data_IF_163522987187
#
_entry.id   IF_163522987187
#
_cell.length_a   1.000
_cell.length_b   1.000
_cell.length_c   1.000
_cell.angle_alpha   90.00
_cell.angle_beta   90.00
_cell.angle_gamma   90.00
#
_symmetry.space_group_name_H-M   'P 1'
#
loop_
_entity.id
_entity.type
_entity.pdbx_description
1 polymer ?
#
# COMPACT_ATOMS: atom_id res chain seq x y z
N UNK A 1 -18.33 10.26 -13.17
CA UNK A 1 -18.92 11.02 -11.66
C UNK A 1 -17.94 11.86 -11.20
N UNK A 2 -18.79 13.02 -11.00
CA UNK A 2 -17.73 13.88 -10.27
C UNK A 2 -17.32 14.35 -9.16
N UNK A 3 -15.90 14.24 -9.35
CA UNK A 3 -15.40 14.81 -7.45
C UNK A 3 -15.84 15.70 -7.35
N UNK A 4 -16.70 16.19 -6.38
CA UNK A 4 -16.96 17.62 -6.06
C UNK A 4 -15.68 18.11 -5.43
N UNK A 5 -15.52 19.86 -6.03
CA UNK A 5 -14.96 20.81 -4.75
C UNK A 5 -13.58 20.79 -5.60
N UNK A 6 -12.74 20.20 -6.71
CA UNK A 6 -11.54 20.37 -7.10
C UNK A 6 -11.55 20.69 -8.67
N UNK A 7 -11.81 22.06 -9.44
CA UNK A 7 -11.13 21.88 -10.82
C UNK A 7 -9.88 21.44 -10.94
N UNK A 8 -9.48 20.20 -11.13
CA UNK A 8 -8.56 19.62 -11.20
C UNK A 8 -8.19 19.54 -12.98
N UNK A 9 -6.58 20.37 -12.64
CA UNK A 9 -5.90 20.46 -13.96
C UNK A 9 -5.51 19.21 -14.76
N UNK A 10 -6.36 18.60 -15.90
CA UNK A 10 -5.92 16.78 -15.93
C UNK A 10 -3.89 16.89 -16.50
N UNK A 11 -4.02 17.81 -17.24
CA UNK A 11 -2.32 17.90 -17.65
C UNK A 11 -1.40 18.52 -16.64
N UNK A 12 -1.79 18.73 -15.59
CA UNK A 12 -0.50 19.32 -14.06
C UNK A 12 -0.17 17.95 -13.45
N UNK A 13 -2.01 16.97 -13.48
CA UNK A 13 -1.98 15.72 -12.83
C UNK A 13 -1.13 14.55 -13.54
N UNK A 14 -1.39 14.44 -15.64
CA UNK A 14 -0.62 14.00 -15.79
C UNK A 14 0.74 13.86 -15.60
N UNK A 15 1.38 15.04 -16.06
CA UNK A 15 3.21 15.31 -15.48
C UNK A 15 3.60 15.08 -14.14
N UNK A 16 2.81 15.02 -13.29
CA UNK A 16 3.33 14.54 -11.39
C UNK A 16 3.20 13.32 -11.48
N UNK A 17 2.36 12.59 -12.17
CA UNK A 17 2.24 10.71 -11.95
C UNK A 17 3.36 10.56 -13.11
N UNK A 18 3.62 10.88 -14.04
CA UNK A 18 4.87 10.61 -14.43
C UNK A 18 6.27 10.93 -13.89
N UNK A 19 6.53 12.11 -13.38
CA UNK A 19 7.66 12.40 -12.76
C UNK A 19 7.95 11.76 -11.24
N UNK A 20 6.56 11.39 -10.57
CA UNK A 20 6.84 10.58 -9.55
C UNK A 20 6.94 8.58 -10.37
N UNK A 21 6.19 8.28 -11.52
CA UNK A 21 6.77 6.85 -11.89
C UNK A 21 8.44 7.27 -12.24
N UNK A 22 9.08 7.92 -13.50
CA UNK A 22 10.03 8.00 -13.35
C UNK A 22 10.85 7.66 -12.05
N UNK A 23 10.58 8.53 -10.90
CA UNK A 23 11.64 8.41 -9.46
C UNK A 23 11.18 6.94 -8.79
N UNK A 24 10.42 6.45 -9.03
CA UNK A 24 9.98 4.93 -8.48
C UNK A 24 10.76 3.83 -9.02
N UNK A 25 10.64 4.05 -10.53
CA UNK A 25 11.45 3.15 -11.51
C UNK A 25 12.71 3.22 -11.19
N UNK A 26 13.32 4.60 -10.90
CA UNK A 26 14.75 4.52 -10.22
C UNK A 26 15.23 4.47 -8.60
N UNK A 27 14.38 4.20 -8.36
CA UNK A 27 14.56 4.11 -6.66
C UNK A 27 14.93 4.94 -6.09
N UNK A 28 14.73 6.14 -6.54
CA UNK A 28 14.70 7.68 -6.24
C UNK A 28 13.58 7.98 -4.75
N UNK A 29 13.46 7.11 -3.37
CA UNK A 29 12.40 7.36 -2.57
C UNK A 29 12.45 8.63 -1.72
N UNK A 30 13.44 9.40 -1.38
CA UNK A 30 13.43 10.71 -1.00
C UNK A 30 13.26 11.76 -1.89
N UNK A 31 13.51 11.63 -2.89
CA UNK A 31 12.92 12.65 -3.66
C UNK A 31 11.25 12.59 -4.70
N UNK A 32 11.43 11.22 -4.42
CA UNK A 32 9.66 10.78 -4.80
C UNK A 32 8.71 12.13 -3.92
N UNK A 33 8.76 11.23 -2.60
CA UNK A 33 8.51 11.62 -1.39
C UNK A 33 8.54 13.23 -0.87
N UNK A 34 9.77 13.97 -1.85
CA UNK A 34 9.75 15.57 -1.21
C UNK A 34 9.05 16.33 -2.65
N UNK A 35 8.96 15.25 -3.82
CA UNK A 35 7.80 15.72 -4.45
C UNK A 35 6.58 15.62 -4.46
N UNK A 36 6.21 14.64 -4.18
CA UNK A 36 4.66 13.97 -4.00
C UNK A 36 4.03 15.30 -2.63
N UNK A 37 4.56 15.29 -1.80
CA UNK A 37 4.56 16.17 -0.55
C UNK A 37 3.79 17.90 -1.00
N UNK A 38 4.54 18.37 -1.72
CA UNK A 38 4.24 19.81 -2.49
C UNK A 38 3.17 19.40 -3.51
N UNK A 39 2.30 18.05 -3.75
CA UNK A 39 1.39 18.60 -4.61
C UNK A 39 0.27 18.11 -4.13
N UNK A 40 -0.91 19.25 -4.54
CA UNK A 40 -2.14 19.80 -4.15
C UNK A 40 -2.87 18.76 -4.44
N UNK A 41 -2.44 17.50 -5.50
CA UNK A 41 -3.26 16.25 -5.92
C UNK A 41 -2.42 15.47 -6.76
N UNK A 42 -2.26 13.90 -5.91
CA UNK A 42 -2.12 12.85 -6.43
C UNK A 42 -3.23 11.87 -6.97
N UNK A 43 -2.48 11.21 -8.08
CA UNK A 43 -3.26 10.17 -8.84
C UNK A 43 -3.08 9.00 -7.92
N UNK A 44 -4.06 7.62 -7.45
CA UNK A 44 -4.08 6.74 -7.41
C UNK A 44 -3.11 6.12 -7.41
N UNK A 45 -2.22 6.33 -8.70
CA UNK A 45 -1.09 5.43 -8.91
C UNK A 45 0.31 6.36 -8.64
N UNK A 46 0.19 7.71 -8.49
CA UNK A 46 1.21 8.15 -8.17
C UNK A 46 1.45 8.45 -6.33
N UNK A 47 -0.08 7.96 -5.58
CA UNK A 47 0.08 7.32 -4.15
C UNK A 47 0.58 6.19 -3.97
N UNK A 48 0.09 5.65 -4.53
CA UNK A 48 0.30 3.83 -4.25
C UNK A 48 2.40 3.59 -4.57
N UNK A 49 2.84 4.46 -5.17
CA UNK A 49 3.68 4.55 -5.77
C UNK A 49 4.63 5.74 -4.51
N UNK A 50 3.49 7.00 -3.74
CA UNK A 50 4.06 7.65 -2.48
C UNK A 50 3.98 6.37 -1.06
N UNK A 51 3.50 6.07 -1.00
CA UNK A 51 3.41 4.81 -0.21
C UNK A 51 4.07 3.99 -0.14
N UNK A 52 4.56 3.12 -1.14
CA UNK A 52 5.29 2.37 -0.82
C UNK A 52 6.90 2.78 -0.66
N UNK A 53 7.26 3.91 -1.16
CA UNK A 53 8.23 4.86 -1.18
C UNK A 53 8.74 5.39 0.26
N UNK A 54 7.42 5.70 0.64
CA UNK A 54 7.53 5.86 2.27
C UNK A 54 7.97 4.57 3.17
N UNK A 55 7.45 3.58 2.96
CA UNK A 55 7.49 1.86 3.49
C UNK A 55 8.90 1.89 2.87
N UNK A 56 9.80 2.08 2.20
CA UNK A 56 11.40 1.99 1.68
C UNK A 56 12.55 2.37 2.08
N UNK A 57 11.66 3.90 2.98
CA UNK A 57 12.33 4.91 3.92
C UNK A 57 12.22 4.52 5.35
N UNK A 58 11.41 3.41 5.96
CA UNK A 58 10.68 3.43 6.97
C UNK A 58 9.88 4.41 7.75
N UNK A 59 9.29 5.34 6.60
CA UNK A 59 8.48 6.42 7.20
C UNK A 59 6.95 6.26 6.90
N UNK A 60 6.37 5.52 6.74
CA UNK A 60 4.77 4.62 5.97
C UNK A 60 4.04 5.32 7.69
N UNK A 61 4.40 4.69 8.10
CA UNK A 61 3.48 4.74 9.50
C UNK A 61 3.46 5.77 10.31
N UNK A 62 4.79 6.66 10.28
CA UNK A 62 4.92 8.56 10.82
C UNK A 62 4.29 9.78 9.73
N UNK A 63 4.41 9.43 8.49
CA UNK A 63 4.67 10.32 7.69
C UNK A 63 3.17 10.16 6.59
N UNK A 64 2.80 9.03 6.02
CA UNK A 64 1.77 9.06 5.28
C UNK A 64 0.64 10.04 5.08
N UNK A 65 -0.07 10.18 6.09
CA UNK A 65 -1.02 11.66 6.19
C UNK A 65 0.12 13.04 5.58
N UNK A 66 1.27 13.04 5.46
CA UNK A 66 1.76 14.28 5.09
C UNK A 66 1.31 14.28 3.90
N UNK A 67 1.17 13.43 2.86
CA UNK A 67 0.54 13.53 1.60
C UNK A 67 -1.25 13.32 1.43
N UNK A 68 -2.23 13.93 0.74
CA UNK A 68 -3.59 13.56 0.68
C UNK A 68 -3.81 12.12 0.85
N UNK A 69 -4.64 11.50 1.21
CA UNK A 69 -5.09 10.33 1.20
C UNK A 69 -6.04 9.55 0.51
N UNK A 70 -6.75 10.80 -0.76
CA UNK A 70 -7.84 10.48 -1.15
C UNK A 70 -8.19 9.32 -1.52
N UNK A 71 -7.82 8.30 -1.37
CA UNK A 71 -8.18 7.06 -2.08
C UNK A 71 -8.32 5.79 -1.12
N UNK A 72 -8.09 6.14 0.26
CA UNK A 72 -8.28 5.53 1.61
C UNK A 72 -7.33 4.02 1.48
N UNK A 73 -7.69 3.06 1.22
CA UNK A 73 -6.97 1.66 1.39
C UNK A 73 -6.44 1.32 -0.34
N UNK A 74 -6.87 1.72 -0.99
CA UNK A 74 -6.79 2.10 -2.42
C UNK A 74 -5.38 2.37 -2.67
N UNK A 75 -4.72 3.25 -2.04
CA UNK A 75 -3.83 4.47 -2.37
C UNK A 75 -2.88 3.49 -1.85
N UNK A 76 -3.11 2.17 -1.24
CA UNK A 76 -1.68 1.71 -0.52
C UNK A 76 -1.68 0.59 -1.24
N UNK A 77 -3.31 -0.35 -1.76
CA UNK A 77 -3.22 -1.42 -2.04
C UNK A 77 -4.31 -1.39 -3.23
N UNK A 78 -4.48 -1.00 -4.64
CA UNK A 78 -5.09 -1.29 -5.12
C UNK A 78 -5.70 -2.60 -5.77
N UNK A 79 -7.05 -2.58 -6.01
CA UNK A 79 -7.83 -3.70 -5.73
C UNK A 79 -7.35 -4.20 -7.52
N UNK A 80 -6.64 -5.49 -7.42
CA UNK A 80 -6.47 -6.25 -8.83
C UNK A 80 -7.61 -6.80 -9.09
N UNK A 81 -8.54 -6.73 -9.94
CA UNK A 81 -9.43 -7.70 -10.36
C UNK A 81 -8.92 -8.15 -11.94
N UNK A 82 -8.43 -9.62 -11.63
CA UNK A 82 -7.54 -10.65 -12.37
C UNK A 82 -9.02 -10.66 -13.42
N UNK A 83 -10.26 -10.79 -13.25
CA UNK A 83 -11.25 -11.13 -14.44
C UNK A 83 -12.52 -9.81 -14.34
N UNK A 84 -13.08 -9.20 -15.33
CA UNK A 84 -14.05 -8.45 -15.36
C UNK A 84 -14.37 -8.92 -16.86
N UNK A 85 -15.29 -10.07 -17.12
CA UNK A 85 -16.01 -10.62 -18.60
C UNK A 85 -16.83 -9.90 -19.40
N UNK A 86 -15.86 -8.69 -19.09
CA UNK A 86 -16.99 -7.59 -19.88
C UNK A 86 -15.96 -7.01 -21.18
N UNK A 87 -15.99 -7.21 -22.74
CA UNK A 87 -15.27 -6.82 -23.32
C UNK A 87 -15.11 -5.35 -23.69
N UNK A 88 -15.24 -4.71 -22.67
CA UNK A 88 -14.34 -3.18 -22.71
C UNK A 88 -12.82 -3.46 -22.76
N UNK A 89 -12.19 -2.66 -23.44
CA UNK A 89 -10.99 -2.84 -23.76
C UNK A 89 -10.50 -1.63 -22.91
N UNK A 90 -11.29 -0.62 -22.75
CA UNK A 90 -10.72 0.67 -21.71
C UNK A 90 -10.90 -0.10 -20.63
N UNK A 91 -11.89 -0.58 -19.70
CA UNK A 91 -12.08 -1.15 -18.15
C UNK A 91 -10.63 -2.17 -18.27
N UNK A 92 -10.47 -2.99 -18.77
CA UNK A 92 -9.25 -3.57 -19.12
C UNK A 92 -7.62 -2.42 -18.88
N UNK A 93 -7.53 -1.43 -19.70
CA UNK A 93 -6.74 -0.45 -19.37
C UNK A 93 -6.90 0.16 -17.70
N UNK A 94 -7.87 0.34 -17.50
CA UNK A 94 -7.49 1.14 -15.69
C UNK A 94 -7.70 0.06 -15.09
N UNK A 95 -7.95 -1.09 -15.27
CA UNK A 95 -7.43 -2.32 -14.32
C UNK A 95 -5.89 -2.88 -14.65
N UNK A 96 -5.41 -2.73 -15.01
CA UNK A 96 -3.92 -3.34 -16.00
C UNK A 96 -2.75 -1.93 -15.61
N UNK A 97 -3.40 -0.75 -15.62
CA UNK A 97 -2.01 0.36 -15.32
C UNK A 97 -1.38 0.44 -13.97
N UNK A 98 -1.91 -0.34 -13.37
CA UNK A 98 -0.94 0.14 -11.66
C UNK A 98 -0.27 -1.92 -11.71
N UNK A 99 -0.75 -2.59 -12.45
CA UNK A 99 -0.26 -4.20 -12.36
C UNK A 99 1.51 -4.24 -12.06
N UNK A 100 2.22 -3.82 -12.95
CA UNK A 100 3.63 -4.17 -12.52
C UNK A 100 3.51 -3.25 -11.66
N UNK A 101 3.41 -2.32 -11.09
CA UNK A 101 3.66 -1.40 -9.82
C UNK A 101 3.06 -2.38 -8.48
N UNK A 102 2.29 -3.05 -8.94
CA UNK A 102 1.06 -3.84 -7.71
C UNK A 102 2.16 -5.01 -7.70
N UNK A 103 3.03 -5.63 -9.00
CA UNK A 103 3.37 -6.72 -8.63
C UNK A 103 4.65 -6.68 -8.11
N UNK A 104 5.42 -5.69 -7.92
CA UNK A 104 6.35 -5.47 -6.62
C UNK A 104 6.09 -5.30 -5.58
N UNK A 105 5.21 -4.73 -5.10
CA UNK A 105 4.22 -4.60 -3.73
C UNK A 105 4.54 -6.28 -3.26
N UNK A 106 3.69 -7.07 -4.39
CA UNK A 106 2.92 -8.43 -3.99
C UNK A 106 4.44 -9.10 -3.96
N UNK A 107 4.95 -8.71 -4.87
CA UNK A 107 6.72 -9.47 -4.28
C UNK A 107 7.61 -9.64 -2.63
N UNK A 108 7.33 -7.97 -2.69
CA UNK A 108 7.40 -8.13 -0.82
C UNK A 108 6.72 -8.52 0.13
N UNK A 109 5.19 -8.41 -0.08
CA UNK A 109 4.11 -9.13 0.52
C UNK A 109 4.77 -10.41 0.64
N UNK A 110 5.62 -11.29 -0.01
CA UNK A 110 5.69 -12.60 -0.12
C UNK A 110 4.96 -13.29 -1.52
N UNK A 111 3.66 -12.54 -1.75
CA UNK A 111 2.61 -13.38 -2.76
C UNK A 111 3.10 -13.48 -3.89
N UNK A 112 4.34 -13.94 -4.56
CA UNK A 112 4.98 -14.49 -5.73
C UNK A 112 4.14 -15.27 -6.82
N UNK A 113 2.53 -16.39 -6.45
CA UNK A 113 1.55 -16.41 -7.35
C UNK A 113 1.12 -15.47 -8.33
N UNK A 114 0.95 -14.45 -7.42
CA UNK A 114 -0.05 -13.20 -7.86
C UNK A 114 0.84 -12.66 -8.85
N UNK A 115 2.32 -12.58 -7.92
CA UNK A 115 3.47 -12.02 -8.92
C UNK A 115 3.59 -12.25 -10.37
N UNK A 116 3.72 -14.17 -10.33
CA UNK A 116 3.56 -14.52 -11.84
C UNK A 116 2.41 -14.49 -12.70
N UNK A 117 1.23 -14.49 -12.07
CA UNK A 117 0.00 -14.39 -12.72
C UNK A 117 0.23 -13.11 -13.40
N UNK A 118 0.49 -12.02 -12.85
CA UNK A 118 0.68 -10.48 -13.16
C UNK A 118 1.43 -10.37 -14.40
N UNK A 119 2.95 -11.14 -13.86
CA UNK A 119 3.45 -11.37 -15.16
C UNK A 119 3.42 -11.58 -16.13
N UNK A 120 2.96 -13.04 -16.35
CA UNK A 120 2.63 -13.78 -17.46
C UNK A 120 1.50 -12.72 -18.09
N UNK A 121 0.60 -12.52 -17.70
CA UNK A 121 -0.56 -12.03 -18.14
C UNK A 121 -0.25 -10.37 -18.62
N UNK A 122 1.26 -10.05 -18.58
CA UNK A 122 1.49 -8.63 -18.85
C UNK A 122 2.18 -8.69 -20.32
N UNK A 123 3.18 -9.72 -20.19
CA UNK A 123 3.83 -10.77 -21.36
C UNK A 123 2.95 -11.64 -22.35
N UNK A 124 1.61 -11.46 -22.09
CA UNK A 124 1.41 -12.53 -23.36
C UNK A 124 0.21 -11.02 -23.83
N UNK A 125 -0.01 -9.98 -23.03
CA UNK A 125 -0.79 -8.78 -23.32
C UNK A 125 -0.07 -7.89 -24.39
N UNK A 126 1.43 -7.45 -23.78
CA UNK A 126 2.18 -6.33 -24.16
C UNK A 126 3.28 -6.61 -24.68
N UNK A 127 4.30 -8.10 -24.98
CA UNK A 127 5.30 -8.85 -25.54
C UNK A 127 6.15 -8.93 -24.36
N UNK A 128 7.64 -8.34 -24.69
CA UNK A 128 8.69 -8.69 -23.75
C UNK A 128 8.80 -7.46 -23.06
N UNK A 129 8.32 -7.08 -22.59
CA UNK A 129 8.42 -6.02 -21.35
C UNK A 129 8.79 -6.21 -20.11
N UNK A 130 10.00 -5.43 -20.14
CA UNK A 130 11.15 -5.13 -19.43
C UNK A 130 10.62 -5.23 -18.29
N UNK A 131 9.67 -4.87 -17.42
CA UNK A 131 9.28 -4.80 -16.16
C UNK A 131 8.68 -6.45 -15.89
N UNK A 132 8.04 -6.79 -16.70
CA UNK A 132 7.43 -7.97 -16.14
C UNK A 132 8.55 -9.05 -16.46
N UNK A 133 9.69 -8.81 -17.24
CA UNK A 133 10.30 -10.12 -16.97
C UNK A 133 11.31 -9.71 -16.07
N UNK A 134 11.65 -8.68 -15.12
CA UNK A 134 11.87 -8.13 -13.80
C UNK A 134 10.90 -9.06 -12.79
N UNK A 135 10.04 -8.76 -12.81
CA UNK A 135 8.83 -9.55 -12.05
C UNK A 135 9.22 -11.41 -11.76
N UNK A 136 9.79 -11.77 -13.25
CA UNK A 136 9.49 -12.98 -13.28
C UNK A 136 10.81 -13.50 -12.82
N UNK A 137 11.90 -12.77 -13.37
CA UNK A 137 13.21 -13.35 -12.79
C UNK A 137 13.60 -13.43 -11.22
N UNK A 138 12.90 -12.13 -10.52
CA UNK A 138 13.10 -12.22 -9.38
C UNK A 138 12.08 -13.23 -8.71
N UNK A 139 10.86 -13.45 -8.91
CA UNK A 139 9.96 -14.55 -8.54
C UNK A 139 10.81 -15.74 -8.84
N UNK A 140 11.54 -16.33 -9.89
CA UNK A 140 11.93 -17.78 -10.10
C UNK A 140 13.40 -17.94 -9.10
N UNK A 141 14.11 -16.31 -9.02
CA UNK A 141 15.03 -16.35 -8.10
C UNK A 141 14.69 -17.12 -6.84
N UNK A 142 13.10 -16.31 -6.06
CA UNK A 142 12.87 -16.37 -4.81
C UNK A 142 12.09 -18.03 -5.08
N UNK A 143 12.26 -18.67 -5.34
CA UNK A 143 11.69 -19.99 -5.92
C UNK A 143 13.18 -20.86 -5.26
N UNK A 144 14.51 -20.48 -5.88
CA UNK A 144 15.64 -20.99 -6.57
C UNK A 144 15.32 -21.34 -7.74
N UNK A 145 14.38 -21.57 -8.50
CA UNK A 145 14.08 -22.01 -10.06
C UNK A 145 15.00 -20.97 -10.86
N UNK A 146 16.63 -21.64 -10.75
CA UNK A 146 17.85 -20.61 -11.45
C UNK A 146 17.39 -20.51 -12.99
N UNK A 147 17.29 -21.95 -13.61
CA UNK A 147 16.96 -22.04 -15.31
C UNK A 147 16.06 -21.18 -15.23
N UNK A 148 14.97 -21.18 -14.71
CA UNK A 148 13.62 -20.66 -15.15
C UNK A 148 14.23 -19.17 -15.59
N UNK A 149 14.53 -18.62 -13.88
CA UNK A 149 15.69 -16.95 -13.58
C UNK A 149 16.59 -16.55 -15.12
N UNK A 150 17.43 -17.66 -15.28
CA UNK A 150 18.20 -17.65 -16.35
C UNK A 150 17.59 -17.58 -17.74
N UNK A 151 16.33 -17.85 -18.16
CA UNK A 151 15.84 -17.99 -19.43
C UNK A 151 15.24 -16.61 -19.86
N UNK A 152 14.74 -15.54 -18.37
CA UNK A 152 14.20 -14.56 -18.75
C UNK A 152 15.37 -13.44 -18.44
N UNK A 153 16.07 -13.69 -17.87
CA UNK A 153 17.50 -12.96 -17.63
C UNK A 153 17.81 -13.15 -19.45
N UNK A 154 18.34 -13.65 -19.97
CA UNK A 154 18.73 -13.76 -21.45
C UNK A 154 17.39 -13.62 -22.42
N UNK A 155 16.47 -13.12 -21.82
CA UNK A 155 15.15 -12.03 -23.19
C UNK A 155 15.71 -10.72 -22.35
N UNK A 156 15.58 -10.42 -21.15
CA UNK A 156 15.78 -9.04 -20.72
C UNK A 156 17.23 -8.62 -21.27
N UNK A 157 18.22 -9.10 -21.73
CA UNK A 157 19.62 -9.00 -21.85
C UNK A 157 19.63 -8.19 -23.32
N UNK A 158 18.72 -8.73 -24.21
CA UNK A 158 18.32 -8.05 -25.33
C UNK A 158 18.19 -6.88 -24.95
N UNK A 159 17.51 -6.08 -24.24
CA UNK A 159 17.48 -4.61 -23.97
C UNK A 159 18.79 -3.96 -23.71
N UNK A 160 19.47 -3.17 -24.58
CA UNK A 160 20.41 -2.66 -24.20
C UNK A 160 20.26 -1.40 -22.83
N UNK A 161 18.96 -0.55 -22.44
CA UNK A 161 19.10 -0.04 -21.31
C UNK A 161 18.96 -0.37 -20.06
N UNK A 162 18.71 -2.04 -19.60
CA UNK A 162 18.52 -3.18 -18.94
C UNK A 162 20.05 -3.69 -18.25
N UNK A 163 21.09 -3.57 -18.66
CA UNK A 163 22.88 -4.27 -18.70
C UNK A 163 23.00 -4.13 -17.08
N UNK A 164 22.75 -3.04 -16.70
CA UNK A 164 22.75 -3.31 -14.95
C UNK A 164 21.65 -4.09 -14.16
N UNK A 165 20.75 -4.06 -14.53
CA UNK A 165 19.72 -5.13 -13.86
C UNK A 165 20.40 -6.57 -14.41
N UNK A 166 20.41 -6.75 -15.48
CA UNK A 166 21.15 -7.97 -16.40
C UNK A 166 22.08 -8.40 -15.27
N UNK A 167 22.78 -7.95 -15.19
CA UNK A 167 24.69 -8.45 -14.43
C UNK A 167 23.99 -8.45 -12.85
N UNK A 168 23.32 -7.69 -12.33
CA UNK A 168 22.50 -8.02 -10.73
C UNK A 168 22.07 -9.42 -10.88
N UNK A 169 21.13 -9.81 -11.71
CA UNK A 169 20.35 -11.17 -11.99
C UNK A 169 20.98 -12.04 -12.22
N UNK A 170 22.53 -11.96 -13.20
CA UNK A 170 23.34 -12.88 -13.26
C UNK A 170 23.99 -13.07 -12.48
N UNK A 171 24.17 -12.47 -11.44
CA UNK A 171 24.98 -12.39 -10.04
C UNK A 171 24.16 -13.26 -9.15
N UNK A 172 22.96 -12.77 -8.68
CA UNK A 172 22.44 -13.57 -7.94
C UNK A 172 21.80 -14.89 -8.27
N UNK A 173 21.94 -15.68 -9.68
CA UNK A 173 22.05 -16.55 -9.95
C UNK A 173 23.40 -17.49 -10.69
N UNK A 174 24.04 -16.94 -9.82
CA UNK A 174 25.47 -18.09 -9.10
C UNK A 174 25.10 -18.54 -7.67
N UNK A 175 23.89 -18.40 -6.90
CA UNK A 175 23.97 -18.56 -5.66
C UNK A 175 22.86 -19.48 -5.44
N UNK A 176 22.61 -20.50 -5.47
CA UNK A 176 21.48 -21.85 -5.65
C UNK A 176 20.80 -21.95 -4.19
N UNK A 177 20.34 -20.89 -3.84
CA UNK A 177 19.52 -20.28 -2.89
C UNK A 177 17.67 -20.74 -3.20
N UNK A 178 17.89 -22.70 -2.95
CA UNK A 178 16.61 -23.28 -2.67
C UNK A 178 15.50 -22.88 -1.67
N UNK A 179 14.70 -21.67 -1.93
CA UNK A 179 13.36 -21.49 -0.74
C UNK A 179 12.94 -22.65 -0.36
N UNK A 180 12.64 -23.27 0.36
CA UNK A 180 11.70 -24.48 0.82
C UNK A 180 10.47 -23.89 0.68
N UNK A 181 9.35 -24.80 0.13
CA UNK A 181 8.17 -24.12 0.07
C UNK A 181 7.28 -24.45 1.65
N UNK A 182 6.89 -23.51 1.81
CA UNK A 182 6.16 -23.07 3.01
C UNK A 182 4.63 -23.10 2.50
N UNK A 183 4.26 -23.52 3.80
CA UNK A 183 2.38 -22.93 4.13
C UNK A 183 2.04 -21.97 3.57
N UNK A 184 2.33 -20.80 3.08
CA UNK A 184 2.27 -19.82 2.69
C UNK A 184 1.67 -19.52 1.32
N UNK A 185 2.51 -20.84 0.51
CA UNK A 185 1.51 -20.82 -1.16
C UNK A 185 0.58 -21.41 -0.95
N UNK A 186 -0.01 -22.16 0.04
CA UNK A 186 -1.45 -22.38 -0.41
C UNK A 186 -2.58 -21.34 -0.44
N UNK A 187 -2.24 -20.25 0.78
CA UNK A 187 -2.76 -19.33 1.27
C UNK A 187 -3.10 -18.18 -0.33
N UNK A 188 -1.58 -18.48 -0.58
CA UNK A 188 -0.88 -17.68 -1.81
C UNK A 188 -1.81 -17.84 -3.33
N UNK A 189 -2.07 -19.24 -3.56
CA UNK A 189 -3.07 -20.01 -4.40
C UNK A 189 -4.81 -19.46 -4.76
N UNK A 190 -4.60 -19.14 -3.34
CA UNK A 190 -6.62 -19.20 -3.14
C UNK A 190 -6.18 -17.45 -3.02
N UNK A 191 -5.83 -16.86 -2.80
CA UNK A 191 -5.49 -15.31 -3.16
C UNK A 191 -5.32 -14.39 -4.84
N UNK A 192 -4.28 -15.71 -5.08
CA UNK A 192 -4.45 -15.18 -6.70
C UNK A 192 -5.93 -15.59 -7.16
N UNK A 193 -7.06 -16.40 -6.70
CA UNK A 193 -8.48 -16.23 -7.10
C UNK A 193 -9.44 -15.59 -6.61
N UNK A 194 -8.92 -14.35 -5.83
CA UNK A 194 -9.84 -13.92 -4.85
C UNK A 194 -9.33 -12.35 -4.22
N UNK A 195 -8.93 -11.71 -5.32
CA UNK A 195 -7.88 -10.54 -5.31
C UNK A 195 -8.21 -9.16 -3.96
N UNK A 196 -9.32 -9.70 -2.92
CA UNK A 196 -9.25 -8.97 -1.69
C UNK A 196 -7.73 -9.49 -1.13
N UNK A 197 -6.47 -9.14 -1.23
CA UNK A 197 -5.44 -8.77 -0.89
C UNK A 197 -5.78 -8.80 1.24
N UNK A 198 -5.63 -9.93 2.00
CA UNK A 198 -5.94 -9.79 3.47
C UNK A 198 -4.51 -10.11 3.74
N UNK A 199 -3.85 -8.94 4.38
CA UNK A 199 -2.99 -8.63 5.13
C UNK A 199 -3.00 -9.61 7.07
N UNK A 200 -3.84 -9.84 6.76
CA UNK A 200 -4.06 -11.05 8.28
C UNK A 200 -3.68 -11.95 7.93
N UNK A 201 -3.60 -12.46 6.68
CA UNK A 201 -4.05 -13.93 6.25
C UNK A 201 -2.03 -14.12 6.18
N UNK A 202 -1.55 -13.00 5.35
CA UNK A 202 -0.40 -13.09 5.36
C UNK A 202 0.71 -13.01 6.57
N UNK A 203 0.40 -12.06 7.86
CA UNK A 203 1.05 -12.11 8.85
C UNK A 203 0.72 -13.43 10.00
N UNK A 204 -0.29 -13.74 9.54
CA UNK A 204 -0.80 -15.34 9.72
C UNK A 204 0.34 -16.89 9.76
N UNK A 205 0.63 -16.34 8.44
CA UNK A 205 1.61 -17.36 8.14
C UNK A 205 2.92 -16.90 7.48
N UNK A 206 3.33 -15.93 7.52
CA UNK A 206 4.79 -15.39 7.84
C UNK A 206 4.65 -13.87 8.78
N UNK A 207 4.82 -14.23 10.16
CA UNK A 207 4.53 -12.94 11.31
C UNK A 207 5.83 -12.48 11.05
N UNK A 208 7.26 -12.71 10.52
CA UNK A 208 8.25 -11.65 10.29
C UNK A 208 8.04 -10.59 8.87
N UNK A 209 7.15 -10.60 8.36
CA UNK A 209 7.21 -10.27 7.41
C UNK A 209 6.86 -8.71 7.42
N UNK A 210 7.72 -8.07 7.98
CA UNK A 210 7.56 -6.30 8.54
C UNK A 210 6.53 -5.09 7.42
N UNK A 211 6.96 -5.95 6.06
CA UNK A 211 5.73 -4.71 5.00
C UNK A 211 4.44 -5.31 5.08
N UNK A 212 3.65 -6.29 5.55
CA UNK A 212 2.80 -6.67 5.77
C UNK A 212 2.20 -6.23 6.91
N UNK A 213 3.16 -6.16 7.98
CA UNK A 213 2.53 -5.34 9.45
C UNK A 213 2.61 -3.99 9.04
N UNK A 214 3.16 -3.25 8.46
CA UNK A 214 3.27 -1.88 8.31
C UNK A 214 1.76 -1.86 7.41
N UNK A 215 2.13 -2.50 6.46
CA UNK A 215 0.54 -2.03 5.65
C UNK A 215 -0.99 -2.30 5.99
N UNK A 216 -0.96 -3.46 7.14
CA UNK A 216 -1.80 -3.99 8.11
C UNK A 216 -2.30 -2.31 8.69
N UNK A 217 -1.25 -2.18 9.59
CA UNK A 217 -1.49 -0.66 10.47
C UNK A 217 -1.86 0.41 9.42
N UNK A 218 -0.94 0.88 8.48
CA UNK A 218 -1.45 1.59 7.73
C UNK A 218 -3.12 1.51 6.92
N UNK A 219 -3.03 0.36 6.45
CA UNK A 219 -4.77 0.00 5.98
C UNK A 219 -5.68 0.44 7.16
N UNK A 220 -5.71 -0.09 8.36
CA UNK A 220 -6.53 -0.41 9.52
C UNK A 220 -6.54 1.79 9.28
N UNK A 221 -5.28 2.16 9.58
CA UNK A 221 -5.44 3.97 9.71
C UNK A 221 -6.15 4.71 8.68
N UNK A 222 -6.14 4.26 7.37
CA UNK A 222 -6.49 4.50 6.11
C UNK A 222 -8.44 4.05 5.88
N UNK A 223 -8.62 3.42 6.40
CA UNK A 223 -10.20 2.75 6.59
C UNK A 223 -10.84 3.08 8.06
N UNK A 224 -10.02 3.62 8.61
CA UNK A 224 -10.52 4.30 10.62
C UNK A 224 -10.93 3.04 10.90
N UNK A 225 -10.21 2.30 10.97
CA UNK A 225 -11.03 0.55 11.10
C UNK A 225 -10.29 1.07 13.26
N UNK A 226 -10.91 1.19 13.74
CA UNK A 226 -10.47 1.17 15.55
C UNK A 226 -10.60 0.08 16.05
N UNK A 227 -11.05 -0.91 15.90
CA UNK A 227 -11.77 -2.62 15.77
C UNK A 227 -10.28 -3.67 16.01
N UNK A 228 -9.46 -2.63 15.54
CA UNK A 228 -8.32 -3.92 15.61
C UNK A 228 -6.74 -3.43 16.17
N UNK A 229 -7.19 -2.41 16.80
CA UNK A 229 -6.49 -1.65 17.82
C UNK A 229 -5.80 -2.83 18.74
N UNK A 230 -6.07 -3.06 19.49
CA UNK A 230 -5.71 -4.22 20.93
C UNK A 230 -4.48 -5.08 19.68
N UNK A 231 -5.25 -5.92 18.84
CA UNK A 231 -4.45 -6.55 18.11
C UNK A 231 -3.03 -6.21 17.36
N UNK A 232 -3.37 -5.08 16.91
CA UNK A 232 -1.98 -4.51 16.96
C UNK A 232 -0.83 -4.24 17.82
N UNK A 233 -2.09 -3.44 19.06
CA UNK A 233 -0.70 -3.13 20.35
C UNK A 233 -0.31 -4.14 20.81
N UNK A 234 -0.63 -5.47 20.83
CA UNK A 234 -0.24 -6.83 21.13
C UNK A 234 1.05 -7.18 20.26
N UNK A 235 0.65 -6.92 18.85
CA UNK A 235 1.85 -7.75 18.00
C UNK A 235 3.28 -5.95 18.01
N UNK A 236 2.96 -5.35 18.44
CA UNK A 236 3.93 -4.15 18.38
C UNK A 236 5.07 -4.62 19.47
N UNK A 237 4.22 -4.96 20.51
CA UNK A 237 4.94 -5.43 22.05
C UNK A 237 5.80 -6.70 21.65
N UNK A 238 4.81 -8.03 21.10
CA UNK A 238 5.98 -8.92 20.59
C UNK A 238 6.92 -8.86 19.81
N UNK A 239 6.71 -7.87 18.64
CA UNK A 239 8.03 -7.23 17.90
C UNK A 239 9.02 -6.57 18.67
N UNK A 240 9.22 -6.07 19.83
CA UNK A 240 9.70 -5.32 20.53
C UNK A 240 10.22 -4.09 20.41
N UNK A 241 8.56 -3.37 19.74
CA UNK A 241 8.48 -1.84 19.96
C UNK A 241 8.14 -1.18 21.50
N UNK A 242 9.32 -0.07 21.88
CA UNK A 242 9.02 0.56 22.57
C UNK A 242 8.01 1.67 22.76
N UNK A 243 7.81 2.14 21.57
CA UNK A 243 7.11 3.00 20.90
C UNK A 243 5.91 3.32 20.12
N UNK A 244 4.88 3.40 19.84
CA UNK A 244 4.21 3.57 19.30
C UNK A 244 4.50 4.65 17.82
N UNK A 245 4.06 4.18 16.53
CA UNK A 245 4.32 4.66 15.38
C UNK A 245 3.53 5.69 15.36
N UNK A 246 3.62 7.53 15.04
CA UNK A 246 2.87 8.37 15.71
C UNK A 246 1.28 8.81 15.30
N UNK A 247 1.13 7.98 13.86
CA UNK A 247 -0.25 8.05 13.58
C UNK A 247 -1.01 6.82 14.12
N UNK A 248 -0.30 5.81 14.48
CA UNK A 248 -0.78 4.92 15.45
C UNK A 248 -1.21 5.42 16.90
N UNK A 249 -0.71 6.06 17.23
CA UNK A 249 -0.67 6.77 18.78
C UNK A 249 -1.90 7.91 18.59
N UNK A 250 -1.42 8.40 17.54
CA UNK A 250 -2.99 9.36 17.58
C UNK A 250 -4.50 8.46 17.59
N UNK A 251 -3.89 7.57 17.07
CA UNK A 251 -5.53 6.76 16.70
C UNK A 251 -5.87 6.10 18.20
N UNK A 252 -4.93 5.64 19.19
CA UNK A 252 -5.27 5.31 20.06
C UNK A 252 -6.45 6.46 21.62
N UNK A 253 -5.54 7.77 20.51
CA UNK A 253 -5.94 8.49 21.82
C UNK A 253 -7.49 9.21 21.30
N UNK A 254 -7.86 8.87 20.23
CA UNK A 254 -8.66 9.13 19.33
C UNK A 254 -9.90 7.97 19.74
N UNK A 255 -9.71 6.75 20.01
CA UNK A 255 -10.53 5.58 20.41
C UNK A 255 -10.97 5.81 21.70
N UNK A 256 -9.47 6.00 22.64
CA UNK A 256 -10.20 6.65 24.01
C UNK A 256 -11.11 7.84 24.44
N UNK A 257 -11.27 8.82 23.25
CA UNK A 257 -11.84 9.97 23.39
C UNK A 257 -13.58 9.79 23.04
N UNK A 258 -13.34 8.77 21.74
CA UNK A 258 -14.71 8.65 21.41
C UNK A 258 -15.45 7.73 21.80
N UNK A 259 -14.74 6.31 22.02
CA UNK A 259 -15.43 5.05 22.77
C UNK A 259 -15.38 4.51 23.93
N UNK A 260 -15.88 3.64 24.35
CA UNK A 260 -16.03 2.92 26.05
C UNK A 260 -15.15 1.97 26.47
N UNK A 261 -14.25 2.11 25.01
CA UNK A 261 -12.92 0.57 25.39
C UNK A 261 -12.03 1.33 25.20
N UNK A 262 -11.02 1.67 26.11
CA UNK A 262 -9.68 2.08 26.63
C UNK A 262 -9.12 1.17 26.08
N UNK A 263 -7.91 1.51 24.98
CA UNK A 263 -6.74 0.38 24.68
C UNK A 263 -5.89 0.47 26.18
N UNK A 264 -5.46 -0.52 26.28
CA UNK A 264 -4.27 -0.85 27.18
C UNK A 264 -3.02 -1.18 26.60
N UNK A 265 -2.50 0.80 26.82
CA UNK A 265 -1.39 0.53 25.91
C UNK A 265 0.33 0.16 26.90
N UNK A 266 -0.02 -0.63 27.66
CA UNK A 266 0.39 -1.81 28.81
C UNK A 266 2.17 -0.72 28.51
N UNK A 267 3.25 -1.41 28.46
CA UNK A 267 4.50 -0.77 28.48
C UNK A 267 5.02 0.19 27.69
N UNK A 268 4.26 0.44 26.45
CA UNK A 268 4.74 0.85 25.11
C UNK A 268 4.85 2.41 25.68
N UNK A 269 5.67 3.36 25.60
CA UNK A 269 6.30 4.65 25.94
C UNK A 269 5.27 5.40 25.18
N UNK A 270 4.76 6.64 25.86
CA UNK A 270 4.17 7.52 24.94
C UNK A 270 4.70 8.67 24.79
N UNK A 271 4.50 9.82 23.54
CA UNK A 271 5.18 10.31 23.61
C UNK A 271 3.79 11.93 23.90
N UNK A 272 4.34 12.39 25.17
CA UNK A 272 3.86 13.42 25.55
C UNK A 272 3.32 14.70 24.89
N UNK A 273 4.36 15.13 23.79
CA UNK A 273 3.90 16.46 23.23
C UNK A 273 3.20 15.83 21.90
N UNK A 274 2.79 15.15 21.35
CA UNK A 274 2.05 14.64 20.63
C UNK A 274 0.46 14.43 21.21
N UNK A 275 0.44 14.12 22.48
CA UNK A 275 -0.94 13.82 23.44
C UNK A 275 -1.29 15.36 23.68
N UNK A 276 -0.44 16.40 23.70
CA UNK A 276 -0.53 18.17 24.09
C UNK A 276 -1.21 18.00 22.81
N UNK A 277 -0.56 17.98 22.03
CA UNK A 277 -1.39 18.48 20.46
C UNK A 277 -2.20 18.03 20.28
N UNK A 278 -2.57 16.53 20.64
CA UNK A 278 -4.32 16.44 20.43
C UNK A 278 -5.44 16.54 21.22
N UNK A 279 -4.78 17.00 22.33
CA UNK A 279 -5.65 17.37 23.49
C UNK A 279 -6.19 19.03 22.58
N UNK A 280 -5.02 19.85 22.29
CA UNK A 280 -5.10 20.91 21.57
C UNK A 280 -6.10 21.59 20.63
N UNK A 281 -5.98 20.00 19.64
CA UNK A 281 -6.14 19.92 18.75
C UNK A 281 -7.93 19.76 18.55
N UNK A 282 -8.07 19.12 20.01
CA UNK A 282 -9.65 18.09 20.23
C UNK A 282 -10.31 19.56 20.93
N UNK A 283 -9.65 20.20 21.28
CA UNK A 283 -10.48 21.22 22.52
C UNK A 283 -10.82 21.93 21.28
N UNK A 284 -10.04 22.63 20.63
CA UNK A 284 -10.31 23.48 19.31
C UNK A 284 -12.03 22.79 18.63
N UNK A 285 -11.38 21.89 18.30
CA UNK A 285 -12.88 21.27 16.78
C UNK A 285 -13.86 20.78 18.34
N UNK A 286 -14.03 21.06 19.55
CA UNK A 286 -15.21 20.26 20.44
C UNK A 286 -15.88 21.95 20.34
N UNK A 287 -15.16 23.10 20.48
CA UNK A 287 -15.56 24.56 20.84
C UNK A 287 -16.14 25.09 19.51
N UNK A 288 -16.00 24.66 18.20
CA UNK A 288 -16.39 24.98 17.00
C UNK A 288 -17.60 23.92 16.73
N UNK A 289 -18.48 25.13 16.49
CA UNK A 289 -19.79 24.43 16.05
C UNK A 289 -20.11 23.86 15.31
N UNK A 290 -19.55 24.32 13.85
CA UNK A 290 -19.49 23.74 12.48
C UNK A 290 -17.96 23.54 11.83
N UNK A 291 -18.54 22.32 11.48
CA UNK A 291 -17.47 21.36 10.75
C UNK A 291 -16.82 21.69 9.46
N UNK A 292 -17.17 22.43 8.38
CA UNK A 292 -16.40 23.16 7.83
C UNK A 292 -15.96 24.66 8.39
N UNK A 293 -16.53 25.09 9.47
CA UNK A 293 -15.36 25.99 9.82
C UNK A 293 -14.32 25.55 11.02
N UNK A 294 -14.52 24.22 11.50
CA UNK A 294 -13.59 23.40 11.64
C UNK A 294 -12.16 23.17 11.43
N UNK A 295 -12.24 22.85 10.00
CA UNK A 295 -12.07 22.09 8.95
C UNK A 295 -10.70 23.42 8.72
N UNK A 296 -11.76 24.58 8.60
CA UNK A 296 -10.26 25.91 7.71
C UNK A 296 -9.66 26.65 8.90
N UNK A 297 -10.06 26.22 10.14
CA UNK A 297 -9.27 26.90 11.12
C UNK A 297 -8.46 25.77 11.76
N UNK A 298 -8.40 24.58 11.67
CA UNK A 298 -7.86 23.79 11.90
C UNK A 298 -6.90 22.83 10.64
N UNK A 299 -6.74 23.77 9.50
CA UNK A 299 -5.68 23.34 8.21
C UNK A 299 -4.46 23.72 8.85
N UNK A 300 -4.05 23.95 9.61
CA UNK A 300 -2.59 23.92 10.15
C UNK A 300 -2.03 22.28 10.79
N UNK A 301 -3.32 21.91 11.04
CA UNK A 301 -3.32 20.12 11.13
C UNK A 301 -3.70 19.13 10.06
N UNK A 302 -3.58 19.97 8.90
CA UNK A 302 -3.19 19.40 7.58
C UNK A 302 -1.75 18.68 6.83
N UNK A 303 -1.76 16.85 6.89
CA UNK A 303 -1.08 16.64 6.96
C UNK A 303 -0.55 15.72 8.35
N UNK A 304 -1.71 15.67 9.01
CA UNK A 304 -1.45 14.59 10.27
C UNK A 304 -3.08 13.49 10.23
N UNK A 305 -3.08 12.50 10.92
CA UNK A 305 -4.16 11.95 11.36
C UNK A 305 -5.03 12.07 11.67
N UNK A 306 -4.90 12.96 12.86
CA UNK A 306 -6.36 13.24 13.19
C UNK A 306 -6.87 14.60 11.81
N UNK A 307 -6.20 15.22 11.21
CA UNK A 307 -7.17 15.92 10.78
C UNK A 307 -7.81 15.32 9.40
N UNK A 308 -6.73 13.95 9.27
CA UNK A 308 -7.92 13.13 8.51
C UNK A 308 -8.85 12.44 8.65
N UNK A 309 -8.41 11.89 10.67
CA UNK A 309 -9.95 11.11 10.77
C UNK A 309 -11.08 12.06 10.70
N UNK A 310 -10.86 13.08 11.08
CA UNK A 310 -11.75 14.13 11.46
C UNK A 310 -12.24 14.72 10.24
N UNK A 311 -12.02 15.29 8.64
CA UNK A 311 -11.94 15.83 7.95
C UNK A 311 -12.46 14.54 6.24
N UNK A 312 -11.67 13.65 6.19
CA UNK A 312 -11.83 13.05 4.88
C UNK A 312 -12.60 11.84 5.37
N UNK A 313 -13.50 11.62 4.17
CA UNK A 313 -14.13 10.99 3.97
C UNK A 313 -13.71 9.70 3.87
N UNK A 314 -14.11 8.38 4.33
CA UNK A 314 -13.43 6.96 3.89
C UNK A 314 -14.12 6.79 2.34
N UNK A 315 -13.82 6.28 1.53
CA UNK A 315 -14.41 5.77 0.21
C UNK A 315 -14.16 4.32 0.09
N UNK A 316 -15.70 4.00 0.59
CA UNK A 316 -15.86 2.52 1.17
C UNK A 316 -16.63 2.43 -0.46
N UNK A 317 -17.26 2.97 -1.77
CA UNK A 317 -17.84 2.53 -2.41
C UNK A 317 -16.90 1.73 -3.50
N UNK A 318 -16.04 1.23 -2.98
CA UNK A 318 -15.56 0.12 -3.90
C UNK A 318 -15.56 -1.08 -3.81
N UNK A 319 -16.23 -1.38 -2.23
CA UNK A 319 -15.77 -2.52 -1.46
C UNK A 319 -16.79 -3.35 -1.75
N UNK A 320 -18.36 -2.88 -2.23
CA UNK A 320 -19.81 -3.30 -2.38
C UNK A 320 -19.70 -4.64 -3.11
N UNK A 321 -18.88 -5.09 -3.97
CA UNK A 321 -18.44 -6.19 -4.76
C UNK A 321 -18.68 -7.49 -4.14
N UNK A 322 -18.13 -7.64 -2.88
CA UNK A 322 -18.16 -8.70 -1.81
C UNK A 322 -19.17 -9.28 -1.39
N UNK A 323 -19.98 -8.83 -1.21
CA UNK A 323 -21.30 -9.25 -0.13
C UNK A 323 -22.34 -9.58 -1.67
N UNK A 324 -22.21 -10.98 -2.27
CA UNK A 324 -23.43 -11.50 -3.21
C UNK A 324 -23.36 -12.42 -1.77
N UNK A 325 -24.43 -12.50 -1.35
CA UNK A 325 -24.86 -13.62 -0.14
C UNK A 325 -24.42 -15.21 -0.69
N UNK A 326 -24.58 -16.14 0.06
CA UNK A 326 -24.57 -17.46 -0.42
C UNK A 326 -25.55 -18.15 0.52
N UNK A 327 -26.41 -18.52 -0.56
CA UNK A 327 -28.02 -19.08 -0.61
C UNK A 327 -27.90 -19.39 -1.92
N UNK A 328 -28.81 -20.06 -3.05
CA UNK A 328 -29.43 -21.65 -2.37
C UNK A 328 -28.37 -21.97 -3.82
N UNK A 329 -28.28 -23.39 -3.08
CA UNK A 329 -28.64 -24.84 -3.59
C UNK A 329 -29.16 -26.09 -3.15
N UNK A 330 -30.07 -26.41 -2.56
CA UNK A 330 -30.38 -27.58 -2.39
C UNK A 330 -31.36 -28.01 -3.78
#
# INVERSE_FOLDING_TARGET
MVFNGLKVNSKKNQNSEAIIKYKFENENWKDLIHYAIKQDFLSQTATICTNYALYKEGRLLDSMFKILQNYSGHGLLAQYHFYKPDDNVALNFFYNKNAILLGKIYFELGLHTCVQRIAVDFLARYGNQPQALMLLINNHLAYGEIEAARKYISILEKNPFYKKQVKKFQELAKDSVKKQLTSYEIIEASLASYPSINLELILESDEKNEMAFEYYIAYCLLYKDLSKLSYIVDKLIERGFKTMPENFEICTYINNAFYNNPINLKDLKRNLDLHEQFLTFFRKLMNTPNKEIAKKELRSYQGSYMYYFIFTEVNLLVDVSSQSSPDHFN
#
